data_IF_682556632190
#
_entry.id   IF_682556632190
#
_cell.length_a   1.000
_cell.length_b   1.000
_cell.length_c   1.000
_cell.angle_alpha   90.00
_cell.angle_beta   90.00
_cell.angle_gamma   90.00
#
_symmetry.space_group_name_H-M   'P 1'
#
loop_
_entity.id
_entity.type
_entity.pdbx_description
1 polymer ?
#
# COMPACT_ATOMS: atom_id res chain seq x y z
N UNK A 1 -12.27 6.64 -10.79
CA UNK A 1 -12.76 5.36 -10.41
C UNK A 1 -11.30 4.68 -10.68
N UNK A 2 -10.39 3.45 -9.74
CA UNK A 2 -9.83 2.78 -9.95
C UNK A 2 -9.93 2.24 -11.01
N UNK A 3 -8.92 2.16 -12.23
CA UNK A 3 -8.77 2.29 -13.69
C UNK A 3 -8.48 0.69 -14.15
N UNK A 4 -7.06 0.28 -12.79
CA UNK A 4 -6.55 -1.05 -13.20
C UNK A 4 -6.85 -2.27 -12.31
N UNK A 5 -7.64 -1.59 -11.21
CA UNK A 5 -8.31 -2.84 -10.23
C UNK A 5 -9.63 -3.07 -9.89
N UNK A 6 -9.77 -3.83 -9.28
CA UNK A 6 -11.48 -4.42 -8.83
C UNK A 6 -11.76 -4.48 -7.45
N UNK A 7 -12.97 -4.60 -7.03
CA UNK A 7 -12.93 -5.11 -5.51
C UNK A 7 -12.79 -6.79 -5.33
N UNK A 8 -13.43 -7.45 -6.67
CA UNK A 8 -13.37 -8.54 -6.44
C UNK A 8 -11.91 -9.11 -6.68
N UNK A 9 -11.37 -9.27 -7.41
CA UNK A 9 -9.93 -8.96 -7.41
C UNK A 9 -9.07 -8.99 -6.13
N UNK A 10 -9.05 -7.87 -5.13
CA UNK A 10 -8.79 -7.25 -4.03
C UNK A 10 -9.16 -8.55 -2.90
N UNK A 11 -10.57 -8.61 -2.57
CA UNK A 11 -11.04 -9.63 -1.80
C UNK A 11 -10.46 -10.82 -2.16
N UNK A 12 -10.23 -11.51 -3.46
CA UNK A 12 -9.64 -12.16 -3.33
C UNK A 12 -7.81 -12.72 -3.84
N UNK A 13 -7.51 -11.70 -3.83
CA UNK A 13 -5.77 -11.16 -3.08
C UNK A 13 -5.60 -10.88 -1.43
N UNK A 14 -6.75 -10.88 -1.07
CA UNK A 14 -6.58 -10.41 0.47
C UNK A 14 -6.90 -12.14 1.02
N UNK A 15 -7.77 -12.98 0.59
CA UNK A 15 -8.11 -14.22 1.16
C UNK A 15 -6.89 -15.19 1.07
N UNK A 16 -5.94 -15.06 0.46
CA UNK A 16 -5.02 -15.94 -0.89
C UNK A 16 -3.66 -15.57 -0.10
N UNK A 17 -3.48 -14.49 0.04
CA UNK A 17 -2.20 -13.59 0.10
C UNK A 17 -1.51 -12.96 1.39
N UNK A 18 -2.58 -12.57 1.69
CA UNK A 18 -3.03 -11.79 2.98
C UNK A 18 -3.20 -12.16 4.04
N UNK A 19 -2.18 -12.56 5.19
CA UNK A 19 -2.61 -13.31 6.58
C UNK A 19 -3.64 -11.71 7.51
N UNK A 20 -3.48 -11.09 7.34
CA UNK A 20 -3.98 -10.04 8.21
C UNK A 20 -5.01 -8.35 7.40
N UNK A 21 -5.94 -9.34 6.98
CA UNK A 21 -7.09 -8.40 5.92
C UNK A 21 -7.74 -8.29 6.95
N UNK A 22 -7.94 -8.47 8.25
CA UNK A 22 -8.98 -7.53 8.88
C UNK A 22 -9.86 -6.31 8.48
N UNK A 23 -8.71 -5.67 8.39
CA UNK A 23 -9.29 -3.82 8.47
C UNK A 23 -9.97 -4.05 7.03
N UNK A 24 -9.80 -4.78 6.22
CA UNK A 24 -10.71 -4.72 4.86
C UNK A 24 -11.80 -5.48 4.94
N UNK A 25 -11.87 -6.81 5.71
CA UNK A 25 -12.84 -7.85 5.90
C UNK A 25 -14.18 -6.99 6.52
N UNK A 26 -14.33 -5.90 7.04
CA UNK A 26 -15.09 -5.03 8.29
C UNK A 26 -15.97 -4.06 7.35
N UNK A 27 -15.49 -3.40 6.28
CA UNK A 27 -15.63 -2.37 5.68
C UNK A 27 -17.16 -2.64 4.48
N UNK A 28 -17.53 -2.16 4.03
CA UNK A 28 -18.56 -1.87 2.89
C UNK A 28 -17.84 -1.64 1.79
N UNK A 29 -18.96 -2.16 0.41
CA UNK A 29 -18.10 -1.67 -1.06
C UNK A 29 -17.75 -0.46 -1.12
N UNK A 30 -18.72 0.12 -0.50
CA UNK A 30 -17.92 2.10 -1.07
C UNK A 30 -16.87 2.53 -0.72
N UNK A 31 -16.33 2.42 0.84
CA UNK A 31 -14.96 2.47 1.57
C UNK A 31 -14.28 1.34 0.90
N UNK A 32 -14.28 0.26 0.37
CA UNK A 32 -13.01 -0.67 -0.39
C UNK A 32 -12.83 0.15 -1.53
N UNK A 33 -13.77 0.48 -2.11
CA UNK A 33 -13.47 1.43 -3.43
C UNK A 33 -12.90 2.11 -3.21
N UNK A 34 -13.00 3.13 -2.23
CA UNK A 34 -12.35 4.82 -1.96
C UNK A 34 -11.05 4.61 -1.71
N UNK A 35 -10.74 3.20 -0.61
CA UNK A 35 -9.45 2.86 -0.33
C UNK A 35 -8.37 2.28 -1.39
N UNK A 36 -9.26 1.59 -2.53
CA UNK A 36 -8.55 1.23 -3.88
C UNK A 36 -8.14 2.50 -4.55
N UNK A 37 -8.98 3.58 -5.09
CA UNK A 37 -8.97 4.95 -5.71
C UNK A 37 -7.84 5.39 -5.04
N UNK A 38 -7.78 5.58 -3.80
CA UNK A 38 -6.78 6.65 -2.87
C UNK A 38 -5.49 6.25 -3.25
N UNK A 39 -5.80 4.30 -3.19
CA UNK A 39 -4.13 3.69 -2.91
C UNK A 39 -3.54 3.93 -4.56
N UNK A 40 -4.17 3.69 -5.55
CA UNK A 40 -3.67 3.88 -7.15
C UNK A 40 -3.57 5.12 -7.10
N UNK A 41 -4.03 6.47 -7.12
CA UNK A 41 -3.76 7.48 -7.29
C UNK A 41 -2.49 8.04 -6.25
N UNK A 42 -2.20 7.05 -5.46
CA UNK A 42 -1.21 7.85 -4.42
C UNK A 42 0.04 7.55 -4.81
N UNK A 43 0.16 5.56 -5.64
CA UNK A 43 1.62 4.61 -5.81
C UNK A 43 1.51 5.47 -7.25
N UNK A 44 0.92 5.94 -8.15
CA UNK A 44 0.98 6.67 -9.57
C UNK A 44 1.42 8.14 -9.51
N UNK A 45 1.11 8.46 -8.03
CA UNK A 45 1.39 10.10 -7.89
C UNK A 45 3.35 9.70 -7.64
N UNK A 46 3.07 8.82 -6.49
CA UNK A 46 4.87 8.17 -6.24
C UNK A 46 5.49 7.90 -7.08
N UNK A 47 5.24 6.64 -7.93
CA UNK A 47 6.35 6.04 -9.13
C UNK A 47 5.51 6.33 -10.37
N UNK A 48 5.16 7.80 -10.70
CA UNK A 48 5.30 8.43 -11.78
C UNK A 48 5.91 8.19 -12.93
N UNK A 49 7.49 8.42 -12.48
CA UNK A 49 8.03 8.28 -13.27
C UNK A 49 8.72 6.41 -13.78
N UNK A 50 7.62 5.74 -13.50
CA UNK A 50 7.94 4.12 -13.38
C UNK A 50 6.70 4.05 -14.23
N UNK A 51 5.50 4.38 -14.08
CA UNK A 51 4.76 3.91 -14.03
C UNK A 51 3.58 4.99 -14.82
N UNK A 52 2.36 4.62 -15.38
CA UNK A 52 1.28 5.50 -16.11
C UNK A 52 -0.15 4.83 -16.45
N UNK A 53 -0.93 5.36 -15.91
CA UNK A 53 -2.06 5.04 -16.24
C UNK A 53 -2.83 5.44 -17.44
N UNK A 54 -2.42 6.02 -18.12
CA UNK A 54 -2.48 6.38 -19.28
C UNK A 54 -1.71 5.46 -20.74
N UNK A 55 -0.83 4.59 -20.15
CA UNK A 55 -0.52 3.47 -20.84
C UNK A 55 -0.57 2.45 -20.47
N UNK A 56 -1.15 1.52 -20.78
CA UNK A 56 -1.80 -0.27 -20.30
C UNK A 56 -0.36 -0.93 -20.20
N UNK A 57 0.79 -0.45 -20.92
CA UNK A 57 2.13 -1.47 -20.94
C UNK A 57 2.97 -1.06 -19.89
N UNK A 58 2.64 -0.01 -19.22
CA UNK A 58 3.17 0.73 -17.55
C UNK A 58 2.22 0.69 -16.76
N UNK A 59 1.35 -0.18 -16.81
CA UNK A 59 0.61 -0.10 -15.20
C UNK A 59 1.37 -0.97 -14.46
N UNK A 60 1.26 -0.31 -12.99
CA UNK A 60 1.72 -0.97 -11.90
C UNK A 60 1.33 -2.56 -11.29
N UNK A 61 1.54 -3.62 -11.06
CA UNK A 61 1.49 -4.68 -10.07
C UNK A 61 -0.16 -4.03 -9.70
N UNK A 62 -1.23 -4.70 -9.77
CA UNK A 62 -2.02 -4.45 -8.78
C UNK A 62 -2.03 -5.02 -7.38
N UNK A 63 -1.62 -5.92 -6.88
CA UNK A 63 -0.66 -6.52 -5.75
C UNK A 63 -0.55 -4.90 -4.84
N UNK A 64 0.41 -4.46 -5.96
CA UNK A 64 1.02 -3.11 -4.81
C UNK A 64 -0.10 -2.62 -4.66
N UNK A 65 -1.12 -2.08 -5.52
CA UNK A 65 -2.63 -1.24 -5.16
C UNK A 65 -3.18 -1.76 -3.96
N UNK A 66 -3.15 -3.29 -3.71
CA UNK A 66 -4.03 -4.09 -2.73
C UNK A 66 -3.30 -3.71 -1.30
N UNK A 67 -1.64 -3.74 -1.34
CA UNK A 67 -1.21 -3.60 -0.20
C UNK A 67 -1.11 -2.44 0.52
N UNK A 68 -1.48 -1.22 -0.76
CA UNK A 68 -0.98 0.17 -0.26
C UNK A 68 -2.35 0.74 0.09
N UNK A 69 -3.73 -0.30 -0.24
CA UNK A 69 -5.32 0.16 0.23
C UNK A 69 -4.77 -0.40 1.63
N UNK A 70 -4.64 -1.58 2.14
CA UNK A 70 -4.64 -2.40 3.25
C UNK A 70 -3.90 -1.42 3.84
N UNK A 71 -2.70 -0.89 3.46
CA UNK A 71 -1.76 -0.11 4.70
C UNK A 71 -2.80 1.21 4.88
N UNK A 72 -3.62 2.14 4.07
CA UNK A 72 -4.19 2.91 4.31
C UNK A 72 -4.92 3.05 5.14
N UNK A 73 -5.98 1.52 5.24
CA UNK A 73 -7.05 1.46 6.74
C UNK A 73 -6.32 1.17 7.74
N UNK A 74 -4.87 0.41 7.74
CA UNK A 74 -4.42 0.25 8.81
C UNK A 74 -3.91 1.39 9.57
N UNK A 75 -3.47 2.40 8.81
CA UNK A 75 -3.08 3.72 9.51
C UNK A 75 -4.32 4.49 9.89
N UNK A 76 -5.38 4.50 9.20
CA UNK A 76 -6.27 5.00 9.90
C UNK A 76 -6.66 4.44 11.19
N UNK A 77 -6.86 2.99 11.44
CA UNK A 77 -6.87 3.21 12.56
C UNK A 77 -6.46 2.79 13.68
N UNK A 78 -5.20 3.69 13.20
CA UNK A 78 -3.71 3.17 14.14
C UNK A 78 -4.39 4.93 14.88
N UNK A 79 -4.72 6.04 13.82
CA UNK A 79 -4.26 7.17 14.00
C UNK A 79 -5.53 7.61 14.43
N UNK A 80 -6.94 6.67 14.40
CA UNK A 80 -8.16 7.54 15.02
C UNK A 80 -7.69 6.38 16.97
N UNK A 81 -6.74 5.63 16.78
CA UNK A 81 -6.64 5.06 18.22
C UNK A 81 -5.50 5.57 19.06
N UNK A 82 -4.39 6.17 18.56
CA UNK A 82 -3.92 7.72 18.99
C UNK A 82 -4.49 8.64 19.48
N UNK A 83 -5.85 9.29 18.67
CA UNK A 83 -6.54 10.35 19.17
C UNK A 83 -7.47 10.24 20.55
N UNK A 84 -7.31 8.78 20.73
CA UNK A 84 -8.02 8.25 21.85
C UNK A 84 -6.99 8.06 23.12
N UNK A 85 -5.96 8.50 23.13
CA UNK A 85 -4.70 8.28 23.93
C UNK A 85 -4.19 6.94 24.00
N UNK A 86 -4.39 6.07 22.65
CA UNK A 86 -3.54 4.68 22.65
C UNK A 86 -2.22 4.75 21.83
N UNK A 87 -1.10 4.96 23.03
CA UNK A 87 0.23 5.45 21.84
C UNK A 87 0.88 3.80 21.77
N UNK A 88 0.04 3.10 21.75
CA UNK A 88 0.61 1.29 20.72
C UNK A 88 -0.43 0.22 20.33
N UNK A 89 -0.80 -0.34 19.34
CA UNK A 89 -1.12 -1.15 18.86
C UNK A 89 -0.16 -1.64 17.99
N UNK A 90 -0.08 -3.11 18.91
CA UNK A 90 0.48 -4.62 18.00
C UNK A 90 -0.62 -4.80 16.97
N UNK A 91 -0.66 -4.42 15.76
CA UNK A 91 -1.88 -4.85 14.88
C UNK A 91 -0.67 -5.92 14.41
N UNK A 92 -1.51 -7.09 14.82
CA UNK A 92 -1.93 -8.10 14.33
C UNK A 92 0.09 -8.79 14.32
N UNK A 93 0.83 -8.25 15.14
CA UNK A 93 2.27 -8.91 14.96
C UNK A 93 2.84 -8.09 14.27
N UNK A 94 2.80 -6.96 14.00
CA UNK A 94 3.44 -5.57 13.58
C UNK A 94 3.61 -4.70 14.30
N UNK A 95 4.77 -4.67 15.49
CA UNK A 95 4.61 -3.55 16.34
C UNK A 95 5.57 -2.64 16.31
N UNK A 96 4.52 -1.10 15.38
CA UNK A 96 5.15 -0.26 15.10
C UNK A 96 5.12 1.02 16.32
N UNK A 97 6.13 0.91 16.59
CA UNK A 97 6.42 1.58 17.50
C UNK A 97 6.49 3.13 16.63
N UNK A 98 5.41 3.64 17.85
CA UNK A 98 5.17 5.49 17.41
C UNK A 98 5.95 6.44 17.98
N UNK A 99 7.85 6.12 17.87
CA UNK A 99 8.43 6.93 18.34
C UNK A 99 9.10 7.79 17.45
N UNK A 100 8.46 8.79 17.11
CA UNK A 100 9.56 9.62 16.35
C UNK A 100 10.15 9.23 15.35
N UNK A 101 9.77 8.24 14.52
CA UNK A 101 9.73 7.20 13.06
C UNK A 101 8.70 8.02 12.20
N UNK A 102 8.39 9.02 11.39
CA UNK A 102 7.31 9.31 9.84
C UNK A 102 6.91 8.05 9.77
N UNK A 103 5.64 8.33 9.33
CA UNK A 103 4.91 6.85 9.09
C UNK A 103 5.34 7.05 7.36
N UNK A 104 5.36 5.25 7.22
CA UNK A 104 5.69 5.17 5.28
C UNK A 104 4.00 6.07 4.90
N UNK A 105 4.44 6.92 3.94
CA UNK A 105 3.28 6.92 3.22
C UNK A 105 2.90 6.05 2.23
N UNK A 106 4.17 4.89 1.61
CA UNK A 106 3.91 4.27 0.84
C UNK A 106 4.22 2.34 2.05
N UNK A 107 3.09 1.53 1.98
CA UNK A 107 3.00 0.59 2.14
C UNK A 107 4.56 -0.56 1.69
N UNK A 108 5.13 -0.94 3.10
CA UNK A 108 6.51 -1.98 2.86
C UNK A 108 6.31 -2.54 1.79
N UNK A 109 5.09 -3.52 1.93
CA UNK A 109 4.61 -4.55 0.74
C UNK A 109 4.97 -4.19 -0.50
N UNK A 110 3.82 -3.18 -0.54
CA UNK A 110 4.05 -2.43 -2.27
C UNK A 110 4.96 -1.64 -2.63
N UNK A 111 6.14 -1.45 -2.21
CA UNK A 111 7.39 -0.84 -2.33
C UNK A 111 8.29 -2.34 -2.25
N UNK A 112 8.16 -3.44 -1.73
CA UNK A 112 8.86 -4.80 -2.21
C UNK A 112 8.57 -5.14 -3.64
N UNK A 113 6.85 -5.31 -3.59
CA UNK A 113 6.23 -5.88 -5.34
C UNK A 113 6.47 -4.85 -6.30
N UNK A 114 6.70 -3.22 -5.76
CA UNK A 114 7.59 -2.20 -6.73
C UNK A 114 9.06 -2.62 -7.46
N UNK A 115 9.54 -2.69 -6.44
CA UNK A 115 10.83 -3.40 -6.57
C UNK A 115 11.08 -4.44 -7.32
N UNK A 116 10.79 -5.48 -6.93
CA UNK A 116 10.67 -6.62 -7.59
C UNK A 116 10.19 -6.75 -9.06
N UNK A 117 9.08 -5.90 -9.31
CA UNK A 117 8.42 -5.45 -11.06
C UNK A 117 9.92 -4.89 -11.42
N UNK A 118 10.70 -4.16 -10.93
CA UNK A 118 11.60 -3.07 -11.32
C UNK A 118 12.92 -4.04 -11.95
N UNK A 119 13.05 -5.02 -10.88
CA UNK A 119 14.10 -6.04 -10.72
C UNK A 119 14.01 -7.03 -12.53
N UNK A 120 12.26 -7.38 -12.54
CA UNK A 120 12.39 -8.31 -13.36
C UNK A 120 12.36 -7.47 -14.87
N UNK A 121 11.58 -6.46 -15.19
CA UNK A 121 10.88 -5.55 -16.09
C UNK A 121 11.64 -4.50 -16.39
N UNK A 122 12.47 -3.61 -15.29
CA UNK A 122 12.78 -2.51 -15.89
C UNK A 122 14.14 -2.31 -16.12
N UNK A 123 14.61 -1.09 -16.80
CA UNK A 123 15.93 -1.12 -17.57
C UNK A 123 17.39 -1.37 -16.73
N UNK A 124 16.96 -1.44 -15.80
CA UNK A 124 18.23 -1.60 -14.80
C UNK A 124 18.82 0.12 -14.16
N UNK A 125 17.94 1.35 -14.46
CA UNK A 125 18.20 2.25 -14.18
C UNK A 125 17.68 2.97 -12.75
N UNK A 126 17.10 1.91 -12.01
CA UNK A 126 16.15 2.48 -10.87
C UNK A 126 17.67 1.79 -9.62
N UNK A 127 18.34 2.75 -9.53
CA UNK A 127 19.48 3.21 -8.37
C UNK A 127 18.47 3.30 -7.14
N UNK A 128 18.14 2.60 -6.06
CA UNK A 128 17.16 2.35 -5.14
C UNK A 128 17.91 3.59 -3.98
N UNK A 129 17.18 4.94 -4.09
CA UNK A 129 17.22 6.17 -3.74
C UNK A 129 15.78 6.22 -2.54
N UNK A 130 15.79 5.09 -1.75
CA UNK A 130 15.15 5.19 -0.29
C UNK A 130 16.63 4.73 0.25
N UNK A 131 17.40 6.14 0.45
CA UNK A 131 18.39 5.92 1.54
C UNK A 131 17.54 5.13 2.67
N UNK A 132 18.29 3.92 3.18
CA UNK A 132 19.00 3.47 4.45
C UNK A 132 19.18 4.28 5.21
N UNK A 133 18.57 4.92 5.87
CA UNK A 133 19.08 6.20 6.87
C UNK A 133 20.18 5.40 7.49
N UNK A 134 21.54 4.90 7.19
CA UNK A 134 22.13 4.63 7.97
C UNK A 134 22.74 6.32 8.70
N UNK A 135 22.17 6.59 9.73
CA UNK A 135 23.28 7.67 10.36
C UNK A 135 22.79 7.67 11.53
#
# INVERSE_FOLDING_TARGET
MATTVTIGEANTYFQQQVLYSQPWDVLDDETKMKALNNSERVLYRYYRDLYNLSDSSKYMPKEAVYEQSLWLLRQDESVQKQDFGVTGLGVSGINIQMQGNRISEIAPEAQAIIEEDQEENGDGSYNGKFGWLVM
#
